data_IF_388513493567
#
_entry.id   IF_388513493567
#
_cell.length_a   1.000
_cell.length_b   1.000
_cell.length_c   1.000
_cell.angle_alpha   90.00
_cell.angle_beta   90.00
_cell.angle_gamma   90.00
#
_symmetry.space_group_name_H-M   'P 1'
#
loop_
_entity.id
_entity.type
_entity.pdbx_description
1 polymer ?
#
# COMPACT_ATOMS: atom_id res chain seq x y z
N UNK A 1 18.06 24.66 -10.88
CA UNK A 1 18.47 22.88 -11.06
C UNK A 1 19.42 22.63 -9.81
N UNK A 2 19.34 21.86 -9.25
CA UNK A 2 18.66 20.62 -8.56
C UNK A 2 18.38 19.59 -7.99
N UNK A 3 17.28 18.97 -7.68
CA UNK A 3 17.75 17.60 -6.41
C UNK A 3 17.03 16.21 -7.06
N UNK A 4 17.60 15.33 -7.71
CA UNK A 4 17.40 14.33 -7.94
C UNK A 4 17.12 13.28 -6.56
N UNK A 5 15.87 13.28 -6.55
CA UNK A 5 15.18 12.41 -5.08
C UNK A 5 16.12 11.04 -5.13
N UNK A 6 16.83 10.69 -4.10
CA UNK A 6 17.14 9.41 -4.37
C UNK A 6 16.19 8.49 -4.24
N UNK A 7 16.30 7.50 -5.36
CA UNK A 7 15.37 6.08 -5.39
C UNK A 7 16.02 4.89 -4.39
N UNK A 8 15.45 4.93 -3.80
CA UNK A 8 15.38 3.84 -2.54
C UNK A 8 14.99 2.79 -2.71
N UNK A 9 15.65 1.78 -2.92
CA UNK A 9 15.27 0.10 -3.03
C UNK A 9 13.27 -0.25 -1.96
N UNK A 10 13.23 0.50 -1.28
CA UNK A 10 11.95 0.80 -0.49
C UNK A 10 11.09 0.20 -1.08
N UNK A 11 9.91 -0.54 -0.93
CA UNK A 11 8.95 -1.15 -1.51
C UNK A 11 7.61 0.15 -1.62
N UNK A 12 7.91 1.17 -2.54
CA UNK A 12 7.23 2.40 -2.31
C UNK A 12 5.32 1.74 -2.49
N UNK A 13 4.51 2.76 -1.88
CA UNK A 13 3.33 2.22 -2.02
C UNK A 13 3.15 1.64 -3.46
N UNK A 14 3.02 2.74 -4.08
CA UNK A 14 2.33 3.18 -5.77
C UNK A 14 3.53 1.24 -6.75
N UNK A 15 4.75 1.31 -5.88
CA UNK A 15 5.35 0.56 -6.93
C UNK A 15 4.37 -1.33 -6.48
N UNK A 16 4.14 -1.00 -4.80
CA UNK A 16 3.30 -2.58 -4.52
C UNK A 16 2.42 -2.50 -5.36
N UNK A 17 1.46 -1.61 -5.41
CA UNK A 17 0.36 -1.17 -6.30
C UNK A 17 0.33 -1.76 -7.43
N UNK A 18 1.41 -1.37 -8.18
CA UNK A 18 1.47 -1.69 -9.96
C UNK A 18 2.03 -3.02 -9.80
N UNK A 19 2.96 -3.73 -8.87
CA UNK A 19 3.08 -5.34 -8.83
C UNK A 19 1.78 -5.93 -8.84
N UNK A 20 0.47 -5.79 -8.34
CA UNK A 20 -0.41 -5.87 -7.76
C UNK A 20 -1.62 -6.18 -8.68
N UNK A 21 -1.34 -4.98 -9.24
CA UNK A 21 -2.34 -4.85 -10.58
C UNK A 21 -1.24 -6.12 -11.73
N UNK A 22 -0.25 -5.86 -11.50
CA UNK A 22 0.38 -6.72 -12.88
C UNK A 22 -0.25 -8.49 -12.20
N UNK A 23 0.41 -9.18 -11.53
CA UNK A 23 -0.20 -9.99 -10.33
C UNK A 23 -1.59 -10.06 -10.88
N UNK A 24 -2.66 -9.41 -10.64
CA UNK A 24 -3.96 -9.59 -11.22
C UNK A 24 -3.92 -9.82 -12.64
N UNK A 25 -3.41 -9.29 -13.69
CA UNK A 25 -3.88 -8.94 -14.65
C UNK A 25 -3.28 -10.55 -15.42
N UNK A 26 -2.13 -11.27 -14.56
CA UNK A 26 -1.85 -12.62 -14.84
C UNK A 26 -2.75 -13.44 -14.38
N UNK A 27 -3.52 -13.33 -13.37
CA UNK A 27 -3.94 -14.41 -12.56
C UNK A 27 -5.64 -14.16 -13.45
N UNK A 28 -6.10 -13.47 -13.95
CA UNK A 28 -6.93 -13.08 -14.82
C UNK A 28 -7.10 -13.64 -16.57
N UNK A 29 -5.59 -13.72 -16.62
CA UNK A 29 -5.28 -14.50 -18.27
C UNK A 29 -5.48 -15.85 -18.05
N UNK A 30 -5.44 -16.65 -16.65
CA UNK A 30 -5.68 -18.03 -16.98
C UNK A 30 -4.22 -18.75 -17.44
N UNK A 31 -3.43 -17.84 -18.15
CA UNK A 31 -2.30 -19.05 -19.11
C UNK A 31 -1.18 -19.46 -18.57
N UNK A 32 -1.56 -19.04 -17.02
CA UNK A 32 -0.24 -19.53 -16.09
C UNK A 32 -0.77 -20.90 -15.52
N UNK A 33 0.31 -21.77 -15.37
CA UNK A 33 0.47 -22.88 -14.45
C UNK A 33 -0.08 -22.79 -13.53
N UNK A 34 -1.20 -23.93 -12.90
CA UNK A 34 -1.35 -24.22 -11.22
C UNK A 34 -0.26 -23.44 -10.25
N UNK A 35 0.81 -24.36 -9.99
CA UNK A 35 1.64 -23.91 -9.37
C UNK A 35 2.48 -22.45 -9.18
N UNK A 36 2.49 -21.74 -10.58
CA UNK A 36 3.05 -20.35 -10.61
C UNK A 36 1.64 -19.50 -10.02
N UNK A 37 0.49 -19.88 -10.55
CA UNK A 37 -0.82 -19.13 -10.05
C UNK A 37 -0.91 -19.03 -8.75
N UNK A 38 -0.10 -20.49 -7.67
CA UNK A 38 -0.59 -19.75 -6.50
C UNK A 38 0.75 -19.24 -5.62
N UNK A 39 1.90 -19.22 -6.30
CA UNK A 39 2.53 -17.85 -6.20
C UNK A 39 2.35 -17.11 -6.61
N UNK A 40 1.44 -16.43 -7.55
CA UNK A 40 1.45 -15.41 -7.94
C UNK A 40 0.43 -14.89 -6.94
N UNK A 41 -0.58 -15.71 -6.63
CA UNK A 41 -1.58 -15.35 -5.29
C UNK A 41 -1.28 -15.22 -4.09
N UNK A 42 -0.30 -16.17 -3.58
CA UNK A 42 0.70 -15.73 -1.98
C UNK A 42 0.99 -14.21 -2.39
N UNK A 43 1.65 -13.95 -3.35
CA UNK A 43 2.84 -12.73 -3.56
C UNK A 43 1.41 -11.41 -3.51
N UNK A 44 0.34 -11.68 -4.46
CA UNK A 44 -0.50 -10.66 -4.30
C UNK A 44 -1.05 -10.42 -2.85
N UNK A 45 -1.46 -11.68 -2.38
CA UNK A 45 -2.35 -11.53 -0.82
C UNK A 45 -0.99 -10.45 0.17
N UNK A 46 0.28 -10.95 0.06
CA UNK A 46 1.43 -9.86 0.72
C UNK A 46 1.22 -8.30 0.58
N UNK A 47 1.11 -8.39 -0.85
CA UNK A 47 1.29 -6.66 -1.54
C UNK A 47 -0.79 -6.16 -1.11
N UNK A 48 -1.59 -6.66 -1.19
CA UNK A 48 -2.87 -6.11 -0.71
C UNK A 48 -2.59 -6.28 0.91
N UNK A 49 -2.15 -7.23 1.64
CA UNK A 49 -1.55 -6.50 3.26
C UNK A 49 -0.59 -5.40 3.47
N UNK A 50 0.25 -5.53 2.62
CA UNK A 50 1.16 -4.05 2.80
C UNK A 50 0.18 -2.37 2.40
N UNK A 51 0.03 -2.70 0.86
CA UNK A 51 -0.66 -1.59 0.82
C UNK A 51 -2.19 -0.85 1.51
N UNK A 52 -2.98 -2.34 2.38
CA UNK A 52 -3.67 -1.79 3.19
C UNK A 52 -3.09 -1.34 4.39
N UNK A 53 -2.08 -1.77 5.11
CA UNK A 53 -1.33 -1.66 6.12
C UNK A 53 -0.72 0.35 6.28
N UNK A 54 -0.46 0.63 4.55
CA UNK A 54 0.06 1.85 4.46
C UNK A 54 -1.48 3.27 4.29
N UNK A 55 -2.51 2.82 4.19
CA UNK A 55 -3.55 3.59 3.86
C UNK A 55 -4.01 3.83 5.13
N UNK A 56 -3.59 2.72 5.67
CA UNK A 56 -4.67 2.73 7.31
C UNK A 56 -3.22 3.83 8.13
N UNK A 57 -2.04 3.39 7.70
CA UNK A 57 -1.24 4.29 8.39
C UNK A 57 -1.38 6.12 8.51
N UNK A 58 -1.73 6.45 6.87
CA UNK A 58 -2.08 7.15 6.25
C UNK A 58 -3.27 7.64 7.34
N UNK A 59 -4.37 6.87 6.99
CA UNK A 59 -5.59 7.71 7.63
C UNK A 59 -5.34 7.76 9.07
N UNK A 60 -4.54 7.55 10.23
CA UNK A 60 -4.86 7.36 11.28
C UNK A 60 -3.67 8.86 11.13
N UNK A 61 -2.76 9.08 10.59
CA UNK A 61 -1.84 10.45 10.45
C UNK A 61 -3.05 11.65 9.97
N UNK A 62 -3.95 11.39 9.18
CA UNK A 62 -4.88 12.08 8.86
C UNK A 62 -5.80 12.59 10.42
N UNK A 63 -6.47 11.25 10.69
CA UNK A 63 -7.71 11.45 11.92
C UNK A 63 -6.15 12.38 13.11
N UNK A 64 -5.25 12.55 13.08
CA UNK A 64 -4.36 13.08 14.12
C UNK A 64 -4.55 14.55 13.57
N UNK A 65 -4.20 14.33 12.87
CA UNK A 65 -4.22 16.22 12.10
C UNK A 65 -5.83 16.67 11.93
N UNK A 66 -7.15 16.29 11.88
CA UNK A 66 -8.47 16.87 11.94
C UNK A 66 -8.88 17.43 13.24
N UNK A 67 -8.18 17.63 14.35
CA UNK A 67 -8.53 18.42 15.49
C UNK A 67 -8.25 19.21 15.28
N UNK A 68 -8.83 20.38 16.18
CA UNK A 68 -10.53 20.91 15.72
C UNK A 68 -10.85 22.01 14.77
N UNK A 69 -12.07 22.56 15.05
CA UNK A 69 -12.77 23.56 14.52
C UNK A 69 -12.24 25.20 14.84
N UNK A 70 -11.28 24.66 16.03
CA UNK A 70 -10.20 25.74 17.08
C UNK A 70 -9.36 25.71 16.62
N UNK A 71 -9.13 24.66 16.23
CA UNK A 71 -7.27 24.93 15.78
C UNK A 71 -6.30 24.08 16.86
N UNK A 72 -7.05 23.44 18.17
CA UNK A 72 -6.04 22.61 18.55
C UNK A 72 -6.10 21.03 18.30
N UNK A 73 -5.01 20.49 18.45
CA UNK A 73 -4.80 19.11 18.27
C UNK A 73 -5.37 17.76 19.49
N UNK A 74 -5.81 17.16 19.93
CA UNK A 74 -6.48 16.65 20.66
C UNK A 74 -5.96 14.48 19.98
N UNK A 75 -5.48 13.80 20.57
CA UNK A 75 -5.15 12.45 20.33
C UNK A 75 -6.75 12.22 21.26
N UNK A 76 -7.75 11.39 20.45
CA UNK A 76 -8.53 9.88 20.88
C UNK A 76 -8.10 9.04 20.71
N UNK A 77 -7.07 8.85 21.80
CA UNK A 77 -7.21 7.19 21.85
C UNK A 77 -8.59 6.21 21.67
N UNK A 78 -8.62 5.14 20.57
CA UNK A 78 -10.02 4.68 20.65
C UNK A 78 -9.72 3.57 21.29
N UNK A 79 -10.37 3.09 22.49
CA UNK A 79 -10.16 1.96 23.24
C UNK A 79 -10.67 0.86 22.21
#
# INVERSE_FOLDING_TARGET
MPKKTKTEKTESFERSLKKLEDIVRTLESGETPLDETLQKFEEGMKLVHFCHGKLNEAEKKLKILVKDKNGSFSLKDEE
#
